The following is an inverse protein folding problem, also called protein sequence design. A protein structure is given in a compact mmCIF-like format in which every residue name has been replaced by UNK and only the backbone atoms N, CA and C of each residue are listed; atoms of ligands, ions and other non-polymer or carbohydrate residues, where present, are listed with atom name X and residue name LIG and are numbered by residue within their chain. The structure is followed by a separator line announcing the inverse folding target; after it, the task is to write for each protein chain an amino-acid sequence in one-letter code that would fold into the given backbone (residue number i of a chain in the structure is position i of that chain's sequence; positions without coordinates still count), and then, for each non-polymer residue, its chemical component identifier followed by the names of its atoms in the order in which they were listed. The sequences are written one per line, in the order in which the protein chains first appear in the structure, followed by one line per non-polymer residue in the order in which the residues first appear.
data_IF_495515986457
#
_entry.id   IF_495515986457
#
_cell.length_a   1.000
_cell.length_b   1.000
_cell.length_c   1.000
_cell.angle_alpha   90.00
_cell.angle_beta   90.00
_cell.angle_gamma   90.00
#
_symmetry.space_group_name_H-M   'P 1'
#
loop_
_entity.id
_entity.type
_entity.pdbx_description
1 polymer ?
#
# COMPACT_ATOMS: atom_id res chain seq x y z
N UNK A 1 37.94 12.51 2.82
CA UNK A 1 37.61 12.20 1.37
C UNK A 1 36.68 11.48 1.53
N UNK A 2 34.99 12.58 0.50
CA UNK A 2 33.89 11.42 0.68
C UNK A 2 33.51 10.29 0.30
N UNK A 3 32.74 9.41 0.85
CA UNK A 3 32.44 8.09 0.54
C UNK A 3 32.14 8.03 -0.72
N UNK A 4 32.85 7.05 -1.51
CA UNK A 4 32.33 6.67 -2.78
C UNK A 4 30.88 6.30 -3.15
N UNK A 5 30.09 5.35 -1.41
CA UNK A 5 28.97 5.13 -1.42
C UNK A 5 28.53 4.72 -0.21
N UNK A 6 27.19 5.35 0.29
CA UNK A 6 26.62 5.33 1.02
C UNK A 6 25.30 4.50 0.83
N UNK A 7 24.42 3.61 2.10
CA UNK A 7 23.96 3.12 1.61
C UNK A 7 22.80 3.77 3.34
N UNK A 8 21.56 3.81 3.09
CA UNK A 8 20.81 4.34 4.41
C UNK A 8 19.56 3.57 4.40
N UNK A 9 19.03 2.65 5.18
CA UNK A 9 18.12 1.90 5.34
C UNK A 9 17.36 3.09 6.81
N UNK A 10 15.77 3.03 6.05
CA UNK A 10 15.38 4.47 6.71
C UNK A 10 13.91 2.98 7.24
N UNK A 11 13.58 2.88 8.43
CA UNK A 11 12.47 2.42 9.20
C UNK A 11 11.58 3.69 9.10
N UNK A 12 10.63 4.03 8.55
CA UNK A 12 10.04 5.54 8.80
C UNK A 12 8.81 5.27 9.74
N UNK A 13 8.62 4.27 9.98
CA UNK A 13 7.26 4.19 10.72
C UNK A 13 5.76 4.63 9.95
N UNK A 14 5.92 4.78 9.02
CA UNK A 14 5.07 5.21 7.56
C UNK A 14 4.26 6.62 7.98
N UNK A 15 4.30 6.82 9.11
CA UNK A 15 3.92 8.11 9.93
C UNK A 15 4.66 9.26 10.48
N UNK A 16 4.07 10.84 10.70
CA UNK A 16 5.17 11.43 10.87
C UNK A 16 4.73 11.86 12.22
N UNK A 17 4.45 10.60 13.31
CA UNK A 17 3.77 10.60 14.38
C UNK A 17 5.08 10.79 15.63
N UNK A 18 4.97 12.17 16.57
CA UNK A 18 6.55 12.50 17.81
C UNK A 18 6.63 11.42 18.77
N UNK A 19 5.41 10.80 18.98
CA UNK A 19 5.47 9.52 20.08
C UNK A 19 6.02 8.02 19.32
N UNK A 20 6.27 8.02 18.08
CA UNK A 20 6.48 6.62 17.63
C UNK A 20 7.26 7.18 16.23
N UNK A 21 8.62 7.55 16.08
CA UNK A 21 9.30 7.77 15.16
C UNK A 21 9.65 6.53 14.75
N UNK A 22 10.15 6.47 13.25
CA UNK A 22 10.90 5.65 12.65
C UNK A 22 12.40 5.98 13.68
N UNK A 23 13.48 4.71 12.53
CA UNK A 23 14.85 5.03 12.86
C UNK A 23 15.51 4.82 11.74
N UNK A 24 16.82 5.31 11.49
CA UNK A 24 17.54 5.45 10.29
C UNK A 24 19.01 4.86 10.77
N UNK A 25 19.65 4.33 9.79
CA UNK A 25 21.09 4.03 9.65
C UNK A 25 21.84 4.21 8.05
N UNK A 26 22.82 3.73 8.28
CA UNK A 26 23.72 3.55 7.20
C UNK A 26 24.91 3.00 7.23
N UNK A 27 25.65 2.10 5.76
CA UNK A 27 26.74 1.76 6.02
C UNK A 27 27.34 2.82 4.84
N UNK A 28 28.45 3.53 5.22
CA UNK A 28 29.17 4.33 4.26
C UNK A 28 30.89 3.65 3.67
N UNK A 29 31.04 3.92 2.58
CA UNK A 29 32.35 3.10 1.67
C UNK A 29 32.90 3.41 0.54
N UNK A 30 33.74 2.82 0.11
CA UNK A 30 34.06 2.67 -0.92
C UNK A 30 34.10 1.20 -1.83
N UNK A 31 33.05 0.33 -1.65
CA UNK A 31 32.76 -0.83 -1.91
C UNK A 31 33.57 -2.24 -1.12
N UNK A 32 35.12 -1.60 -0.86
CA UNK A 32 35.84 -2.79 -0.01
C UNK A 32 35.57 -2.56 1.43
N UNK A 33 35.64 -1.60 1.87
CA UNK A 33 35.90 -0.83 3.69
C UNK A 33 34.30 -0.40 3.81
N UNK A 34 33.54 -0.30 4.79
CA UNK A 34 32.63 0.24 5.21
C UNK A 34 32.41 0.61 6.59
N UNK A 35 32.24 2.03 6.91
CA UNK A 35 31.53 2.20 8.25
C UNK A 35 30.44 2.05 8.51
N UNK A 36 29.90 1.68 9.77
CA UNK A 36 28.26 1.61 9.57
C UNK A 36 28.34 2.81 11.15
N UNK A 37 27.09 3.18 10.82
CA UNK A 37 26.66 4.55 11.39
C UNK A 37 25.87 4.01 12.08
N UNK A 38 25.23 4.19 13.30
CA UNK A 38 24.18 2.78 14.29
C UNK A 38 23.42 3.78 14.35
N UNK A 39 22.31 2.56 14.20
CA UNK A 39 20.84 3.83 13.75
C UNK A 39 20.28 4.27 15.09
N UNK A 40 19.55 5.51 14.64
CA UNK A 40 18.84 6.95 15.47
C UNK A 40 18.11 6.62 15.39
N UNK A 41 16.67 6.94 16.02
CA UNK A 41 15.78 7.34 16.00
C UNK A 41 15.58 8.72 14.86
N UNK A 42 14.15 8.70 14.40
CA UNK A 42 14.32 9.71 13.20
C UNK A 42 12.59 9.79 12.23
N UNK A 43 12.39 10.75 12.38
CA UNK A 43 11.71 11.47 11.48
C UNK A 43 11.75 11.43 10.04
N UNK A 44 10.79 11.49 9.31
CA UNK A 44 11.12 12.01 7.90
C UNK A 44 12.21 13.19 7.44
N UNK A 45 12.13 14.54 8.13
CA UNK A 45 12.68 15.70 8.20
C UNK A 45 14.56 15.22 9.02
N UNK A 46 14.27 14.22 10.31
CA UNK A 46 15.24 14.16 10.49
C UNK A 46 16.43 12.98 10.09
N UNK A 47 15.83 11.97 9.19
CA UNK A 47 16.21 11.01 8.31
C UNK A 47 16.46 12.03 7.20
N UNK A 48 16.13 13.20 6.11
CA UNK A 48 16.28 13.44 5.31
C UNK A 48 17.68 14.35 5.92
N UNK A 49 18.00 14.93 6.78
CA UNK A 49 19.21 16.00 7.65
C UNK A 49 19.74 15.08 7.83
N UNK A 50 19.76 13.37 8.50
CA UNK A 50 20.58 12.88 8.29
C UNK A 50 21.64 12.65 7.07
N UNK A 51 20.74 12.00 6.43
CA UNK A 51 21.14 11.46 4.10
C UNK A 51 22.05 12.50 4.08
N UNK A 52 21.72 14.07 4.25
CA UNK A 52 22.01 15.30 3.76
C UNK A 52 23.74 15.02 4.74
N UNK A 53 23.75 15.09 5.80
CA UNK A 53 24.79 15.13 7.03
C UNK A 53 26.03 14.14 6.30
N UNK A 54 25.72 13.04 6.01
CA UNK A 54 26.45 11.85 5.40
C UNK A 54 26.30 11.84 4.05
N UNK A 55 27.14 12.82 2.96
CA UNK A 55 27.67 12.99 1.98
C UNK A 55 27.69 11.09 1.14
N UNK A 56 27.71 11.00 -0.15
CA UNK A 56 28.44 10.10 -1.14
C UNK A 56 28.23 9.98 -2.47
N UNK A 57 28.92 9.56 -3.17
CA UNK A 57 29.01 10.15 -4.89
C UNK A 57 27.40 8.96 -4.91
N UNK A 58 27.48 8.07 -4.55
CA UNK A 58 26.66 6.97 -4.66
C UNK A 58 25.73 6.95 -3.86
N UNK A 59 24.50 6.96 -3.59
CA UNK A 59 23.44 6.87 -2.33
C UNK A 59 22.27 6.87 -2.55
N UNK A 60 21.80 4.65 -1.95
CA UNK A 60 20.96 3.95 -2.13
C UNK A 60 20.55 4.44 -0.79
N UNK A 61 18.95 4.40 -0.48
CA UNK A 61 17.86 5.09 0.21
C UNK A 61 17.21 3.40 0.04
N UNK A 62 17.28 2.47 1.30
CA UNK A 62 16.67 1.64 1.61
C UNK A 62 14.93 2.01 2.59
N UNK A 63 14.18 2.57 1.60
CA UNK A 63 13.10 2.79 2.41
C UNK A 63 12.15 1.82 3.02
N UNK A 64 11.14 1.55 3.96
CA UNK A 64 10.63 0.79 4.71
C UNK A 64 9.09 1.47 4.84
N UNK A 65 8.96 1.71 3.72
CA UNK A 65 7.72 2.20 3.38
C UNK A 65 7.44 2.14 1.58
N UNK A 66 5.32 1.80 0.94
CA UNK A 66 5.61 2.12 -0.12
C UNK A 66 5.66 3.66 -0.64
N UNK A 67 6.45 3.97 -1.66
CA UNK A 67 6.58 5.03 -2.27
C UNK A 67 5.69 4.83 -3.90
N UNK A 68 4.96 3.91 -4.43
CA UNK A 68 4.28 4.64 -5.40
C UNK A 68 2.54 3.58 -4.80
N UNK A 69 1.95 3.89 -4.51
CA UNK A 69 0.49 3.62 -3.88
C UNK A 69 -0.95 4.26 -4.80
N UNK A 70 -0.78 3.58 -5.91
CA UNK A 70 -2.11 3.89 -6.87
C UNK A 70 -3.23 3.51 -6.58
N UNK A 71 -3.94 2.63 -5.90
CA UNK A 71 -4.96 1.87 -5.53
C UNK A 71 -5.59 3.22 -4.46
N UNK A 72 -6.81 3.45 -4.18
CA UNK A 72 -7.29 3.97 -3.34
C UNK A 72 -8.25 2.81 -1.90
N UNK A 73 -8.20 1.72 -2.54
CA UNK A 73 -8.51 0.76 -1.09
C UNK A 73 -7.77 -0.09 -1.57
N UNK A 74 -8.04 -1.90 -0.67
CA UNK A 74 -7.29 -2.41 -0.87
C UNK A 74 -5.54 -2.73 -0.69
N UNK A 75 -4.97 -3.83 -1.36
CA UNK A 75 -3.62 -3.72 -1.17
C UNK A 75 -3.16 -4.17 -2.56
N UNK A 76 -1.52 -3.65 -2.61
CA UNK A 76 -0.75 -3.35 -3.97
C UNK A 76 -0.63 -4.50 -4.29
N UNK A 77 -0.84 -4.80 -5.80
CA UNK A 77 0.12 -6.44 -6.06
C UNK A 77 1.28 -6.62 -5.82
N UNK A 78 2.42 -5.97 -5.46
CA UNK A 78 3.48 -6.17 -4.68
C UNK A 78 3.69 -6.89 -3.31
N UNK A 79 2.87 -6.32 -2.41
CA UNK A 79 2.63 -7.12 -1.10
C UNK A 79 1.68 -7.90 -1.14
N UNK A 80 0.96 -8.72 -1.60
CA UNK A 80 0.79 -9.68 -2.41
C UNK A 80 1.39 -10.84 -2.72
N UNK A 81 2.67 -10.44 -3.00
CA UNK A 81 3.51 -11.62 -3.87
C UNK A 81 4.26 -11.69 -2.48
N UNK A 82 4.52 -10.41 -1.80
CA UNK A 82 5.33 -10.43 -0.67
C UNK A 82 4.34 -11.14 0.69
N UNK A 83 3.26 -11.31 0.27
CA UNK A 83 2.51 -11.77 1.50
C UNK A 83 2.82 -13.36 1.06
N UNK A 84 3.14 -14.09 -0.05
CA UNK A 84 3.03 -15.46 -0.12
C UNK A 84 4.22 -15.89 0.90
N UNK A 85 5.20 -15.58 1.13
CA UNK A 85 6.73 -15.72 1.81
C UNK A 85 6.13 -15.17 3.31
N UNK A 86 5.27 -13.86 3.60
CA UNK A 86 4.92 -13.72 5.35
C UNK A 86 4.08 -14.15 5.64
N UNK A 87 2.70 -14.78 4.62
CA UNK A 87 1.49 -15.15 5.34
C UNK A 87 1.82 -16.56 5.36
N UNK A 88 2.77 -16.98 5.07
CA UNK A 88 3.88 -18.68 5.02
C UNK A 88 4.20 -18.79 6.10
N UNK A 89 4.86 -18.01 6.60
CA UNK A 89 5.48 -18.01 8.26
C UNK A 89 4.45 -17.21 9.49
N UNK A 90 2.83 -17.13 8.96
CA UNK A 90 2.44 -16.90 10.03
C UNK A 90 2.65 -15.44 9.94
N UNK A 91 3.15 -14.42 9.28
CA UNK A 91 2.97 -12.89 9.19
C UNK A 91 1.79 -12.32 8.79
N UNK A 92 2.17 -11.19 8.63
CA UNK A 92 0.74 -10.64 8.43
C UNK A 92 1.91 -9.16 7.18
N UNK A 93 1.16 -8.78 6.35
CA UNK A 93 1.31 -7.73 5.40
C UNK A 93 0.06 -6.63 5.23
N UNK A 94 0.63 -4.83 6.00
CA UNK A 94 0.03 -4.43 5.72
C UNK A 94 -0.49 -4.11 4.42
N UNK A 95 -1.41 -3.58 4.27
CA UNK A 95 -2.30 -3.13 2.98
C UNK A 95 -1.63 -1.41 2.81
N UNK A 96 -0.67 -1.17 1.70
CA UNK A 96 -1.04 0.31 1.11
C UNK A 96 -2.08 0.57 0.26
N UNK A 97 -2.74 1.70 0.48
CA UNK A 97 -3.56 1.95 -0.10
C UNK A 97 -3.73 3.19 0.04
N UNK A 98 -4.42 4.50 -1.13
CA UNK A 98 -4.45 6.30 -0.53
C UNK A 98 -5.69 6.23 0.50
N UNK A 99 -6.77 5.44 1.17
CA UNK A 99 -7.32 5.25 2.39
C UNK A 99 -6.84 4.75 3.46
N UNK A 100 -5.56 4.76 3.34
CA UNK A 100 -5.19 4.64 4.82
C UNK A 100 -4.71 6.04 4.84
N UNK A 101 -5.43 6.70 5.44
CA UNK A 101 -5.26 8.22 6.12
C UNK A 101 -3.75 8.36 7.20
N UNK A 102 -3.06 9.96 6.21
CA UNK A 102 -2.09 10.11 7.30
C UNK A 102 -0.90 9.26 7.04
N UNK A 103 -1.01 7.80 6.06
CA UNK A 103 0.22 6.48 5.56
C UNK A 103 0.45 6.48 4.11
N UNK A 104 -0.46 7.25 3.43
CA UNK A 104 -0.64 6.83 1.78
C UNK A 104 -1.71 7.86 1.16
N UNK A 105 -2.52 8.62 1.86
CA UNK A 105 -3.41 9.80 1.47
C UNK A 105 -2.09 10.95 1.01
N UNK A 106 -3.06 11.64 -0.03
CA UNK A 106 -1.88 12.87 -0.34
C UNK A 106 -1.07 13.63 0.71
N UNK A 107 -1.96 13.48 2.05
CA UNK A 107 -1.11 14.19 3.25
C UNK A 107 -0.19 13.57 4.22
N UNK A 108 0.41 12.12 3.33
CA UNK A 108 1.46 10.90 3.67
C UNK A 108 2.80 12.08 3.51
N UNK A 109 3.36 11.84 5.09
CA UNK A 109 4.90 12.73 4.62
C UNK A 109 5.82 12.34 4.33
N UNK A 110 5.88 11.06 3.01
CA UNK A 110 6.84 10.24 2.41
C UNK A 110 6.69 10.76 0.84
N UNK A 111 5.81 11.85 0.50
CA UNK A 111 5.62 12.52 -0.13
C UNK A 111 6.70 13.53 -0.49
N UNK A 112 6.43 14.08 0.43
CA UNK A 112 7.47 15.23 1.21
C UNK A 112 8.83 15.05 1.15
N UNK A 113 9.29 13.92 1.74
CA UNK A 113 10.51 13.13 1.85
C UNK A 113 10.69 13.13 0.63
N UNK A 114 10.59 11.96 -0.32
CA UNK A 114 10.70 11.81 -1.70
C UNK A 114 11.08 13.08 -2.60
N UNK A 115 9.95 13.75 -2.48
CA UNK A 115 9.86 15.18 -3.11
C UNK A 115 11.63 16.18 -2.59
N UNK A 116 11.80 16.42 -1.64
CA UNK A 116 12.98 17.22 -1.08
C UNK A 116 13.91 16.04 -1.54
N UNK A 117 14.52 14.56 -1.54
CA UNK A 117 15.84 13.91 -1.62
C UNK A 117 15.83 13.33 -2.99
N UNK A 118 14.84 14.11 -3.91
CA UNK A 118 15.19 13.84 -5.39
C UNK A 118 15.86 12.68 -5.74
N UNK A 119 15.54 11.31 -5.09
CA UNK A 119 16.10 10.27 -5.33
C UNK A 119 15.36 9.29 -6.54
N UNK A 120 16.09 8.80 -7.57
CA UNK A 120 15.75 8.01 -8.77
C UNK A 120 14.87 7.17 -7.86
N UNK A 121 13.69 6.47 -8.17
CA UNK A 121 13.33 5.38 -7.43
C UNK A 121 13.37 3.80 -9.06
N UNK A 122 14.33 3.38 -9.07
CA UNK A 122 14.81 2.85 -9.69
C UNK A 122 16.03 1.89 -9.16
N UNK A 123 15.58 0.50 -9.20
CA UNK A 123 16.66 -0.68 -7.88
C UNK A 123 17.81 -0.85 -8.70
N UNK A 124 17.31 -1.16 -10.40
CA UNK A 124 18.63 -1.70 -11.61
C UNK A 124 19.36 -0.04 -11.51
N UNK A 125 19.18 0.97 -11.93
CA UNK A 125 19.72 1.80 -11.82
C UNK A 125 20.90 2.14 -10.66
N UNK A 126 20.13 2.10 -9.08
CA UNK A 126 19.98 1.97 -7.81
C UNK A 126 21.82 1.32 -7.91
N UNK A 127 21.84 0.04 -8.52
CA UNK A 127 22.93 -0.91 -8.70
C UNK A 127 23.94 -0.84 -9.54
N UNK A 128 23.64 -0.30 -11.32
CA UNK A 128 24.87 -0.05 -12.42
C UNK A 128 25.58 1.37 -12.13
N UNK A 129 24.41 2.30 -12.03
CA UNK A 129 24.91 3.89 -11.74
C UNK A 129 26.25 3.98 -11.21
N UNK A 130 27.23 4.81 -11.48
CA UNK A 130 28.38 4.99 -10.85
C UNK A 130 28.10 6.21 -9.45
N UNK A 131 27.29 7.29 -9.25
CA UNK A 131 27.27 8.19 -9.17
C UNK A 131 25.43 8.51 -9.03
N UNK A 132 25.20 9.42 -8.32
CA UNK A 132 23.46 9.45 -7.83
C UNK A 132 23.10 9.02 -6.49
N UNK A 133 21.71 9.60 -6.21
CA UNK A 133 20.48 9.53 -5.34
C UNK A 133 19.77 8.58 -5.96
N UNK A 134 19.52 7.30 -5.12
CA UNK A 134 18.67 6.37 -5.55
C UNK A 134 17.54 5.55 -4.08
N UNK A 135 16.20 5.43 -4.65
CA UNK A 135 15.49 5.11 -3.64
C UNK A 135 14.78 3.81 -3.91
N UNK A 136 14.95 2.55 -2.77
CA UNK A 136 14.49 1.54 -2.98
C UNK A 136 13.21 1.37 -2.20
N UNK A 137 12.12 0.62 -2.33
CA UNK A 137 11.23 -0.01 -1.26
C UNK A 137 11.77 -1.33 -0.62
N UNK A 138 11.64 -1.31 0.56
CA UNK A 138 12.21 -2.76 1.01
C UNK A 138 11.28 -2.87 2.15
N UNK A 139 11.10 -4.21 2.56
CA UNK A 139 10.33 -4.74 3.46
C UNK A 139 10.72 -5.95 4.65
N UNK A 140 11.35 -5.17 5.65
CA UNK A 140 12.04 -6.22 7.17
C UNK A 140 11.92 -7.60 6.63
N UNK A 141 10.42 -7.80 7.06
CA UNK A 141 9.69 -8.98 7.57
C UNK A 141 9.61 -10.05 6.29
N UNK A 142 9.68 -9.36 5.23
CA UNK A 142 9.85 -10.25 4.01
C UNK A 142 11.31 -10.62 3.75
N UNK A 143 12.53 -9.95 4.38
CA UNK A 143 13.74 -9.85 3.66
C UNK A 143 14.26 -11.25 5.12
N UNK A 144 13.75 -10.81 6.69
CA UNK A 144 14.12 -11.73 7.52
C UNK A 144 14.40 -13.47 7.70
N UNK A 145 13.43 -13.99 6.25
CA UNK A 145 13.60 -15.60 5.97
C UNK A 145 15.25 -16.18 5.36
N UNK A 146 15.61 -14.95 4.73
CA UNK A 146 16.55 -14.69 4.27
C UNK A 146 18.02 -14.85 4.37
N UNK A 147 17.92 -13.30 4.89
CA UNK A 147 19.10 -13.15 5.88
C UNK A 147 19.18 -13.88 7.37
N UNK A 148 18.52 -14.66 8.06
CA UNK A 148 18.41 -15.59 9.00
C UNK A 148 17.63 -16.94 8.53
N UNK A 149 18.32 -17.73 7.88
CA UNK A 149 17.92 -19.01 7.10
C UNK A 149 16.99 -19.79 8.45
N UNK A 150 17.61 -19.63 9.56
CA UNK A 150 17.10 -20.16 10.70
C UNK A 150 15.49 -20.25 10.90
N UNK A 151 15.18 -19.02 10.54
CA UNK A 151 13.27 -18.47 10.36
C UNK A 151 12.94 -18.89 9.40
N UNK A 152 13.32 -19.10 7.96
CA UNK A 152 13.04 -19.98 7.44
C UNK A 152 12.42 -21.52 7.44
N UNK A 153 13.96 -22.30 7.79
CA UNK A 153 13.48 -23.54 8.43
C UNK A 153 12.95 -23.90 9.39
N UNK A 154 13.02 -23.52 10.49
CA UNK A 154 11.86 -23.54 11.48
C UNK A 154 9.86 -23.19 10.88
N UNK A 155 9.62 -22.82 9.83
CA UNK A 155 8.49 -22.57 9.16
C UNK A 155 7.85 -21.65 9.69
N UNK A 156 8.09 -20.75 10.61
CA UNK A 156 7.15 -19.57 11.40
C UNK A 156 8.31 -18.01 11.52
N UNK A 157 6.95 -17.37 11.34
CA UNK A 157 7.83 -15.85 11.37
C UNK A 157 8.53 -15.49 12.79
N UNK A 158 9.16 -14.98 13.14
CA UNK A 158 9.71 -14.15 14.36
C UNK A 158 8.86 -13.30 14.89
N UNK A 159 8.60 -13.69 15.97
CA UNK A 159 7.60 -12.68 16.93
C UNK A 159 8.40 -11.72 17.27
N UNK A 160 9.45 -11.09 17.38
CA UNK A 160 10.28 -10.10 17.51
C UNK A 160 10.27 -8.47 17.96
N UNK A 161 9.15 -8.31 17.68
CA UNK A 161 8.19 -6.68 17.82
C UNK A 161 7.85 -6.41 19.21
N UNK A 162 8.45 -5.95 20.26
CA UNK A 162 7.48 -5.88 21.66
C UNK A 162 6.28 -4.83 21.56
N UNK A 163 6.60 -3.92 20.55
CA UNK A 163 5.47 -3.36 20.31
C UNK A 163 3.71 -4.11 19.91
N UNK A 164 4.18 -5.59 19.68
CA UNK A 164 3.03 -6.48 20.39
C UNK A 164 3.31 -7.18 21.09
N UNK A 165 3.27 -6.72 22.44
CA UNK A 165 3.97 -7.51 24.04
C UNK A 165 3.03 -8.55 24.03
N UNK A 166 1.62 -9.10 23.99
CA UNK A 166 1.14 -10.40 23.54
C UNK A 166 1.81 -11.59 22.82
N UNK A 167 2.46 -10.87 22.08
CA UNK A 167 3.24 -12.06 20.89
C UNK A 167 4.14 -11.87 20.70
N UNK A 168 4.85 -11.13 21.59
CA UNK A 168 6.68 -11.02 21.57
C UNK A 168 7.38 -11.77 22.28
N UNK A 169 8.46 -12.54 21.82
CA UNK A 169 9.36 -13.38 21.58
C UNK A 169 10.52 -12.78 22.04
N UNK A 170 11.16 -12.96 23.38
CA UNK A 170 12.57 -12.56 23.52
C UNK A 170 13.12 -13.43 22.91
N UNK A 171 13.15 -14.88 22.93
CA UNK A 171 13.87 -15.54 22.31
C UNK A 171 14.34 -15.39 20.67
N UNK A 172 12.56 -15.01 19.78
CA UNK A 172 12.88 -14.52 18.62
C UNK A 172 13.55 -13.25 18.10
N UNK A 173 13.94 -12.52 19.37
CA UNK A 173 14.51 -11.29 19.32
C UNK A 173 15.86 -11.36 19.19
N UNK A 174 16.44 -12.42 20.37
CA UNK A 174 17.92 -12.80 20.50
C UNK A 174 18.32 -13.21 19.01
N UNK A 175 17.29 -14.62 18.02
CA UNK A 175 17.28 -15.36 17.21
C UNK A 175 17.48 -14.52 15.69
N UNK A 176 16.76 -13.34 16.02
CA UNK A 176 16.79 -12.25 14.52
C UNK A 176 18.23 -11.88 14.92
N UNK A 177 18.91 -11.50 15.87
CA UNK A 177 20.24 -10.63 16.65
C UNK A 177 21.82 -11.83 16.14
N UNK A 178 21.16 -12.95 16.28
CA UNK A 178 21.76 -13.67 15.64
C UNK A 178 22.44 -14.14 14.29
N UNK A 179 21.19 -13.92 13.80
CA UNK A 179 21.26 -14.21 12.37
C UNK A 179 21.92 -13.40 11.90
N UNK A 180 21.21 -12.23 11.85
CA UNK A 180 22.09 -10.81 11.27
C UNK A 180 23.63 -10.82 12.11
N UNK A 181 24.01 -11.19 13.51
CA UNK A 181 25.50 -10.97 13.60
C UNK A 181 26.17 -11.91 12.64
N UNK A 182 25.68 -13.34 12.43
CA UNK A 182 26.20 -14.46 11.59
C UNK A 182 26.38 -13.35 10.20
N UNK A 183 25.51 -12.98 9.64
CA UNK A 183 25.21 -12.25 8.45
C UNK A 183 26.44 -10.66 7.92
N UNK A 184 26.16 -10.21 9.56
CA UNK A 184 27.43 -9.14 9.19
C UNK A 184 28.56 -9.20 9.58
N UNK A 185 29.13 -10.66 9.72
CA UNK A 185 30.56 -11.44 10.40
C UNK A 185 30.48 -11.70 8.97
N UNK A 186 29.77 -12.40 8.41
CA UNK A 186 30.43 -12.84 6.64
C UNK A 186 30.53 -11.48 5.60
N UNK A 187 29.34 -10.60 5.79
CA UNK A 187 29.95 -9.64 5.07
C UNK A 187 31.36 -8.47 5.15
N UNK A 188 31.81 -8.74 6.61
CA UNK A 188 32.67 -8.25 6.90
C UNK A 188 32.52 -6.52 7.38
N UNK A 189 31.22 -6.67 8.39
CA UNK A 189 30.85 -5.62 9.32
C UNK A 189 30.48 -5.69 10.68
N UNK A 190 32.48 -5.59 11.16
CA UNK A 190 32.55 -5.39 12.27
C UNK A 190 31.79 -4.78 13.24
N UNK A 191 31.68 -3.27 12.72
CA UNK A 191 30.47 -2.39 13.81
C UNK A 191 29.26 -2.26 13.73
N UNK A 192 28.75 -3.09 13.01
CA UNK A 192 27.55 -3.22 12.69
C UNK A 192 27.70 -4.78 13.98
N UNK A 193 27.99 -5.77 13.47
CA UNK A 193 28.51 -6.92 14.63
C UNK A 193 28.25 -6.44 16.36
N UNK A 194 29.59 -5.37 16.81
CA UNK A 194 29.05 -4.68 18.03
C UNK A 194 27.79 -4.39 18.59
N UNK A 195 27.50 -3.67 17.30
CA UNK A 195 25.55 -3.04 17.92
C UNK A 195 24.90 -4.15 17.89
N UNK A 196 24.82 -5.37 17.05
CA UNK A 196 23.97 -6.36 17.07
C UNK A 196 24.04 -7.33 18.10
N UNK A 197 25.40 -7.41 18.93
CA UNK A 197 25.48 -8.16 20.21
C UNK A 197 24.84 -7.32 21.18
N UNK A 198 25.11 -6.00 21.17
CA UNK A 198 24.55 -5.15 22.52
C UNK A 198 22.94 -5.34 22.51
N UNK A 199 22.31 -5.46 21.08
CA UNK A 199 21.06 -5.54 20.77
C UNK A 199 20.19 -6.85 21.43
N UNK A 200 21.16 -8.28 20.85
CA UNK A 200 20.74 -8.88 21.18
C UNK A 200 20.37 -9.70 22.97
N UNK A 201 21.74 -9.14 23.94
CA UNK A 201 21.81 -8.61 25.29
C UNK A 201 20.65 -8.17 25.80
N UNK A 202 19.92 -7.54 25.53
CA UNK A 202 19.09 -6.45 25.86
C UNK A 202 17.72 -7.69 26.33
N UNK A 203 17.45 -7.09 28.01
CA UNK A 203 16.77 -8.05 28.24
C UNK A 203 15.46 -7.92 28.42
N UNK A 204 14.49 -6.31 28.18
CA UNK A 204 13.33 -5.88 27.63
C UNK A 204 13.68 -5.33 26.66
N UNK A 205 13.61 -5.20 25.60
CA UNK A 205 13.52 -4.37 24.05
C UNK A 205 12.31 -3.84 23.90
N UNK A 206 12.24 -2.46 23.32
CA UNK A 206 11.38 -2.01 23.67
C UNK A 206 10.84 -1.73 21.74
N UNK A 207 9.49 -1.03 21.57
CA UNK A 207 9.58 -0.62 20.11
C UNK A 207 10.14 0.16 19.56
N UNK A 208 10.95 1.15 20.22
CA UNK A 208 11.90 2.08 19.43
C UNK A 208 13.26 1.12 19.59
N UNK A 209 13.32 0.05 19.79
CA UNK A 209 14.54 -1.29 20.00
C UNK A 209 14.32 -1.58 18.44
N UNK A 210 12.91 -1.79 18.15
CA UNK A 210 12.76 -2.62 17.23
C UNK A 210 12.90 -1.56 15.92
N UNK A 211 12.23 -0.48 15.67
CA UNK A 211 12.54 0.42 14.61
C UNK A 211 13.63 0.45 14.15
N UNK A 212 15.01 0.54 15.60
CA UNK A 212 16.16 0.77 15.43
C UNK A 212 16.78 -0.39 14.73
N UNK A 213 16.42 -1.88 14.86
CA UNK A 213 16.74 -3.24 14.20
C UNK A 213 16.56 -2.83 12.96
N UNK A 214 15.65 -2.35 12.28
CA UNK A 214 14.37 -2.83 11.55
C UNK A 214 15.11 -1.74 10.60
N UNK A 215 15.76 -0.53 11.03
CA UNK A 215 16.44 0.16 9.89
C UNK A 215 17.94 -0.36 9.87
N UNK A 216 18.57 -1.22 10.47
CA UNK A 216 19.85 -2.13 10.59
C UNK A 216 19.48 -2.84 9.25
N UNK A 217 18.00 -3.55 9.27
CA UNK A 217 17.74 -4.24 8.71
C UNK A 217 17.58 -3.96 7.08
N UNK A 218 16.77 -2.79 7.02
CA UNK A 218 16.79 -1.87 5.97
C UNK A 218 17.99 -1.40 4.90
N UNK A 219 19.11 -1.26 6.13
CA UNK A 219 20.82 -0.70 5.39
C UNK A 219 21.00 -2.02 4.73
N UNK A 220 20.85 -3.37 5.34
CA UNK A 220 21.04 -4.48 5.03
C UNK A 220 20.82 -4.92 3.87
N UNK A 221 19.79 -4.61 3.66
CA UNK A 221 18.80 -5.23 2.34
C UNK A 221 19.49 -4.17 1.23
N UNK A 222 19.54 -3.06 1.37
CA UNK A 222 20.49 -2.07 0.43
C UNK A 222 21.88 -2.45 0.16
N UNK A 223 22.57 -3.19 0.99
CA UNK A 223 23.72 -3.46 1.11
C UNK A 223 23.94 -5.26 0.29
N UNK A 224 22.89 -6.12 0.58
CA UNK A 224 22.68 -7.02 -0.16
C UNK A 224 22.69 -7.08 -2.03
N UNK A 225 21.59 -5.86 -1.94
CA UNK A 225 21.30 -5.33 -3.32
C UNK A 225 22.71 -4.83 -4.15
N UNK A 226 23.35 -4.06 -3.42
CA UNK A 226 24.51 -3.41 -4.20
C UNK A 226 25.15 -4.49 -4.63
N UNK A 227 25.89 -5.41 -3.38
CA UNK A 227 26.48 -6.46 -3.91
C UNK A 227 26.30 -7.42 -4.52
N UNK A 228 25.65 -7.94 -4.73
CA UNK A 228 24.86 -9.19 -5.43
C UNK A 228 23.54 -9.19 -6.18
N UNK A 229 22.99 -7.96 -6.37
CA UNK A 229 22.21 -7.84 -7.26
C UNK A 229 20.97 -9.29 -7.33
N UNK A 230 20.33 -9.50 -8.57
CA UNK A 230 19.31 -10.13 -8.53
C UNK A 230 19.95 -12.08 -7.93
N UNK A 231 21.49 -12.21 -8.10
CA UNK A 231 21.98 -13.37 -7.83
C UNK A 231 21.82 -13.87 -6.92
N UNK A 232 21.12 -13.06 -5.49
CA UNK A 232 20.79 -13.42 -3.84
C UNK A 232 19.47 -12.63 -3.90
N UNK A 233 19.04 -11.62 -4.38
CA UNK A 233 17.89 -10.79 -4.43
C UNK A 233 17.12 -11.10 -5.84
N UNK A 234 16.16 -10.14 -5.36
CA UNK A 234 14.62 -10.28 -6.58
C UNK A 234 14.11 -8.66 -6.22
N UNK A 235 13.67 -8.24 -7.15
CA UNK A 235 12.62 -7.18 -7.21
C UNK A 235 11.16 -7.28 -8.18
N UNK A 236 10.49 -7.18 -6.88
CA UNK A 236 9.06 -7.45 -7.01
C UNK A 236 8.57 -5.90 -7.50
N UNK A 237 7.55 -6.17 -8.49
CA UNK A 237 6.94 -5.24 -8.85
C UNK A 237 7.44 -4.28 -10.52
N UNK A 238 6.96 -3.33 -10.40
CA UNK A 238 7.62 -2.54 -11.66
C UNK A 238 7.86 -0.65 -10.76
N UNK A 239 8.28 0.52 -11.89
CA UNK A 239 7.92 1.47 -11.53
C UNK A 239 6.46 2.44 -12.14
N UNK A 240 5.29 1.59 -11.82
CA UNK A 240 3.81 2.22 -12.01
C UNK A 240 3.30 1.89 -11.16
N UNK A 241 3.12 0.20 -10.60
CA UNK A 241 2.32 -0.21 -9.87
C UNK A 241 3.21 -0.40 -8.35
N UNK A 242 4.73 0.14 -8.32
CA UNK A 242 5.07 -0.27 -6.62
C UNK A 242 6.14 -1.49 -7.12
N UNK A 243 6.86 -1.17 -6.36
CA UNK A 243 8.03 -2.37 -6.66
C UNK A 243 8.61 -2.67 -5.08
N UNK A 244 9.26 -4.07 -4.54
CA UNK A 244 10.00 -3.84 -3.70
C UNK A 244 11.51 -4.73 -4.37
N UNK A 245 12.59 -4.63 -3.37
CA UNK A 245 13.70 -4.84 -3.50
C UNK A 245 13.88 -5.92 -1.83
N UNK A 246 14.28 -7.12 -2.40
CA UNK A 246 14.00 -8.55 -1.02
C UNK A 246 15.47 -9.44 -1.28
N UNK A 247 16.01 -9.83 -0.37
CA UNK A 247 17.43 -10.43 -0.45
C UNK A 247 16.25 -11.90 -0.35
N UNK A 248 16.91 -13.28 -1.27
CA UNK A 248 15.82 -13.94 -1.57
C UNK A 248 16.55 -14.93 -1.30
N UNK A 249 16.76 -16.32 -0.84
CA UNK A 249 17.57 -17.76 -0.64
C UNK A 249 16.80 -18.26 -2.14
N UNK A 250 17.24 -19.24 -2.15
CA UNK A 250 16.46 -20.04 -3.99
C UNK A 250 15.07 -20.87 -3.55
N UNK A 251 14.84 -21.26 -2.64
CA UNK A 251 13.72 -21.51 -2.51
C UNK A 251 12.29 -20.59 -2.44
N UNK A 252 13.06 -19.48 -1.95
CA UNK A 252 11.99 -18.39 -1.46
C UNK A 252 12.10 -17.58 -2.79
N UNK A 253 13.02 -17.17 -3.42
CA UNK A 253 12.42 -16.90 -4.70
C UNK A 253 12.14 -17.70 -5.95
N UNK A 254 12.00 -18.64 -5.65
CA UNK A 254 10.81 -19.47 -6.65
C UNK A 254 9.53 -19.39 -6.20
N UNK A 255 9.39 -19.05 -4.63
CA UNK A 255 8.64 -18.81 -4.45
C UNK A 255 7.45 -17.69 -5.09
N UNK A 256 8.64 -16.69 -5.02
CA UNK A 256 8.14 -15.23 -5.32
C UNK A 256 8.11 -15.10 -6.76
N UNK A 257 8.55 -15.80 -7.70
CA UNK A 257 8.54 -15.96 -8.80
C UNK A 257 7.09 -16.66 -9.66
N UNK A 258 6.92 -17.32 -8.71
CA UNK A 258 5.87 -18.34 -8.82
C UNK A 258 4.41 -17.18 -8.34
N UNK A 259 4.29 -16.76 -7.55
CA UNK A 259 3.50 -16.24 -6.55
C UNK A 259 3.15 -14.53 -7.96
N UNK A 260 4.05 -13.91 -8.61
CA UNK A 260 4.63 -13.11 -9.10
C UNK A 260 3.92 -13.63 -10.49
N UNK A 261 4.16 -14.72 -11.46
CA UNK A 261 3.81 -15.32 -12.59
C UNK A 261 1.61 -15.59 -12.68
N UNK A 262 1.75 -15.66 -11.13
CA UNK A 262 0.18 -16.56 -10.99
C UNK A 262 -0.65 -15.05 -10.73
N UNK A 263 0.17 -14.17 -10.51
CA UNK A 263 -1.01 -12.87 -10.44
C UNK A 263 -0.42 -11.50 -11.05
N UNK A 264 0.34 -11.88 -12.81
CA UNK A 264 0.84 -11.58 -13.98
C UNK A 264 1.86 -10.10 -12.87
N UNK A 265 2.24 -10.18 -12.36
CA UNK A 265 3.07 -8.62 -11.68
C UNK A 265 4.77 -9.16 -12.32
N UNK A 266 5.55 -8.20 -12.48
CA UNK A 266 6.70 -7.91 -13.07
C UNK A 266 7.74 -8.77 -12.15
N UNK A 267 8.88 -8.96 -12.50
CA UNK A 267 9.58 -9.85 -11.30
C UNK A 267 10.53 -9.86 -11.76
N UNK A 268 11.99 -9.40 -11.56
CA UNK A 268 13.39 -8.79 -11.92
C UNK A 268 13.39 -8.32 -13.21
N UNK A 269 12.45 -7.45 -13.63
CA UNK A 269 12.41 -6.88 -14.68
C UNK A 269 12.99 -5.27 -14.88
N UNK A 270 14.33 -5.09 -15.93
CA UNK A 270 14.30 -3.62 -15.83
C UNK A 270 13.51 -2.99 -16.43
N UNK A 271 13.02 -3.07 -17.75
CA UNK A 271 12.09 -2.81 -18.65
C UNK A 271 11.12 -2.06 -18.02
N UNK A 272 10.85 -1.90 -16.61
CA UNK A 272 9.54 -1.87 -15.77
C UNK A 272 9.63 -0.73 -15.10
N UNK A 273 11.06 -0.43 -15.38
CA UNK A 273 11.70 1.47 -14.46
C UNK A 273 12.08 2.10 -15.68
N UNK A 274 11.40 3.47 -15.57
CA UNK A 274 12.12 4.55 -16.18
C UNK A 274 13.77 4.95 -15.80
N UNK A 275 14.50 5.50 -16.82
CA UNK A 275 16.09 5.96 -16.32
C UNK A 275 15.82 7.33 -16.14
N UNK A 276 14.57 8.06 -15.90
CA UNK A 276 14.59 9.25 -16.23
C UNK A 276 13.81 10.03 -15.45
N UNK A 277 13.12 9.22 -14.29
CA UNK A 277 12.37 9.62 -13.63
C UNK A 277 12.38 9.89 -12.11
N UNK A 278 12.96 11.28 -12.23
CA UNK A 278 13.02 12.24 -10.99
C UNK A 278 11.19 11.82 -10.69
N UNK A 279 11.08 11.83 -9.46
CA UNK A 279 9.39 11.70 -9.44
C UNK A 279 8.93 13.37 -9.39
N UNK A 280 8.36 13.50 -10.68
CA UNK A 280 6.99 15.06 -10.69
C UNK A 280 6.50 14.34 -9.79
N UNK A 281 6.29 14.63 -8.84
CA UNK A 281 5.30 14.99 -8.20
C UNK A 281 4.49 15.86 -8.01
N UNK A 282 2.99 15.67 -8.52
CA UNK A 282 2.73 16.92 -9.21
C UNK A 282 2.02 18.08 -8.01
N UNK A 283 3.06 18.79 -8.27
CA UNK A 283 3.55 19.59 -7.02
C UNK A 283 1.57 19.92 -6.30
N UNK A 284 1.49 19.44 -5.19
CA UNK A 284 0.30 20.11 -4.30
C UNK A 284 1.40 21.18 -3.59
N UNK A 285 1.03 22.22 -4.32
CA UNK A 285 1.52 23.46 -3.65
C UNK A 285 0.70 23.99 -2.35
N UNK A 286 1.21 23.56 -1.23
CA UNK A 286 0.61 24.51 -0.09
C UNK A 286 0.34 26.07 -0.02
N UNK A 287 -0.96 26.44 -0.18
CA UNK A 287 -0.97 27.43 -0.44
C UNK A 287 -0.72 28.74 1.01
N UNK A 288 0.26 28.71 1.48
CA UNK A 288 1.23 29.52 3.28
C UNK A 288 0.74 30.60 2.96
N UNK A 289 -0.71 31.19 3.02
CA UNK A 289 -0.75 32.43 3.92
C UNK A 289 -2.04 32.12 4.71
N UNK A 290 -1.86 32.77 5.82
CA UNK A 290 -2.94 33.08 6.80
C UNK A 290 -2.55 31.74 7.90
N UNK A 291 -2.01 31.79 8.52
CA UNK A 291 -2.21 31.57 10.09
C UNK A 291 -2.14 32.62 11.04
N UNK A 292 -3.99 32.65 11.39
CA UNK A 292 -4.58 33.50 12.88
C UNK A 292 -5.25 32.67 13.16
N UNK A 293 -5.06 32.61 14.58
CA UNK A 293 -6.44 31.35 15.63
C UNK A 293 -7.61 32.08 15.85
N UNK A 294 -8.03 30.75 16.40
CA UNK A 294 -9.40 30.67 16.78
C UNK A 294 -10.66 31.43 16.07
N UNK A 295 -11.31 30.30 15.56
CA UNK A 295 -12.70 30.08 15.00
C UNK A 295 -13.31 28.66 14.38
N UNK A 296 -13.68 27.50 14.83
CA UNK A 296 -14.22 26.32 14.14
C UNK A 296 -15.44 26.83 13.39
N UNK A 297 -15.21 26.53 12.16
CA UNK A 297 -17.06 26.30 10.85
C UNK A 297 -16.74 25.14 10.70
N UNK A 298 -17.93 24.66 10.68
CA UNK A 298 -18.64 23.68 9.72
C UNK A 298 -18.30 23.55 8.53
N UNK A 299 -17.78 22.87 7.79
CA UNK A 299 -16.96 22.87 6.32
C UNK A 299 -18.90 22.11 5.96
N UNK A 300 -19.47 23.00 4.51
CA UNK A 300 -20.49 21.89 3.99
C UNK A 300 -19.53 21.73 2.47
N UNK A 301 -20.59 20.60 1.79
CA UNK A 301 -19.65 20.35 0.63
C UNK A 301 -19.47 20.74 -0.58
N UNK A 302 -19.33 22.28 -0.47
CA UNK A 302 -19.27 22.82 -1.38
C UNK A 302 -17.64 23.50 -1.69
N UNK A 303 -17.02 23.47 -0.57
CA UNK A 303 -15.99 24.11 -0.62
C UNK A 303 -14.90 23.12 -0.82
N UNK A 304 -14.64 21.71 -1.31
CA UNK A 304 -13.57 20.35 -1.60
C UNK A 304 -12.94 20.65 -2.70
N UNK A 305 -13.74 21.36 -3.75
CA UNK A 305 -13.74 21.11 -5.07
C UNK A 305 -14.06 22.56 -6.03
N UNK A 306 -12.70 22.88 -6.33
CA UNK A 306 -12.65 24.24 -7.43
C UNK A 306 -14.01 24.45 -8.50
N UNK A 307 -14.04 25.14 -9.10
CA UNK A 307 -14.97 25.94 -10.12
C UNK A 307 -15.21 24.84 -11.56
N UNK A 308 -16.87 24.03 -11.32
CA UNK A 308 -17.10 23.55 -12.68
C UNK A 308 -16.29 24.27 -14.00
N UNK A 309 -15.68 23.41 -14.89
CA UNK A 309 -15.65 23.80 -16.31
C UNK A 309 -17.19 25.06 -16.72
N UNK A 310 -17.43 25.78 -17.47
CA UNK A 310 -18.18 26.76 -17.79
C UNK A 310 -19.11 25.83 -18.45
N UNK A 311 -20.58 26.63 -17.51
CA UNK A 311 -22.08 26.75 -18.17
C UNK A 311 -21.58 27.12 -19.57
N UNK A 312 -21.60 25.92 -20.92
CA UNK A 312 -22.95 26.40 -22.21
C UNK A 312 -23.64 25.28 -21.79
N UNK A 313 -25.33 26.17 -21.41
CA UNK A 313 -26.48 25.77 -21.57
C UNK A 313 -27.36 24.64 -20.64
N UNK A 314 -28.30 25.17 -20.33
CA UNK A 314 -29.27 23.94 -19.86
C UNK A 314 -29.89 22.86 -19.96
N UNK A 315 -28.69 21.79 -19.25
CA UNK A 315 -29.34 20.06 -19.63
C UNK A 315 -29.56 20.16 -17.89
N UNK A 316 -30.78 19.92 -17.98
CA UNK A 316 -31.21 18.48 -16.61
C UNK A 316 -30.40 17.58 -16.97
N UNK A 317 -30.06 16.70 -15.84
CA UNK A 317 -28.99 15.27 -16.03
C UNK A 317 -29.98 14.54 -16.50
N UNK A 318 -30.06 14.04 -18.13
CA UNK A 318 -30.67 12.80 -18.44
C UNK A 318 -30.72 11.73 -17.74
N UNK A 319 -31.71 11.01 -17.70
CA UNK A 319 -31.93 9.65 -16.90
C UNK A 319 -30.83 8.84 -17.91
N UNK A 320 -30.11 8.21 -17.41
CA UNK A 320 -28.85 7.43 -18.19
C UNK A 320 -28.43 6.11 -17.96
N UNK A 321 -27.52 5.27 -18.24
CA UNK A 321 -26.92 3.85 -18.05
C UNK A 321 -25.95 4.34 -17.17
N UNK A 322 -25.18 5.11 -17.73
CA UNK A 322 -23.84 5.31 -16.73
C UNK A 322 -24.42 6.21 -15.39
N UNK A 323 -25.14 7.03 -15.55
CA UNK A 323 -25.79 8.09 -14.45
C UNK A 323 -26.44 7.22 -13.09
N UNK A 324 -26.87 6.02 -13.52
CA UNK A 324 -27.62 5.31 -12.53
C UNK A 324 -26.61 4.14 -12.08
N UNK A 325 -26.04 3.73 -13.01
CA UNK A 325 -24.47 2.85 -12.64
C UNK A 325 -23.70 3.16 -11.23
N UNK A 326 -23.12 4.61 -12.00
CA UNK A 326 -22.14 5.46 -10.69
C UNK A 326 -23.51 5.77 -9.61
N UNK A 327 -24.31 6.17 -9.87
CA UNK A 327 -25.35 6.11 -8.62
C UNK A 327 -25.87 4.94 -7.43
N UNK A 328 -25.51 3.79 -8.54
CA UNK A 328 -25.48 2.37 -7.48
C UNK A 328 -24.26 1.99 -6.63
N UNK A 329 -22.98 2.40 -7.20
CA UNK A 329 -21.71 2.10 -7.02
C UNK A 329 -21.73 2.71 -5.54
N UNK A 330 -22.05 4.63 -5.55
CA UNK A 330 -22.25 5.53 -4.58
C UNK A 330 -22.97 4.78 -3.35
N UNK A 331 -24.27 4.35 -3.64
CA UNK A 331 -24.98 3.59 -2.89
C UNK A 331 -24.37 2.00 -2.53
N UNK A 332 -23.68 1.57 -3.37
CA UNK A 332 -23.22 0.54 -2.52
C UNK A 332 -21.71 0.75 -1.65
N UNK A 333 -21.15 1.55 -1.68
CA UNK A 333 -19.77 2.25 -0.55
C UNK A 333 -20.30 2.82 0.25
N UNK A 334 -22.00 3.23 0.21
CA UNK A 334 -21.94 4.31 1.36
C UNK A 334 -23.34 3.54 2.13
N UNK A 335 -23.09 1.96 1.94
CA UNK A 335 -23.94 0.90 2.37
C UNK A 335 -25.72 1.12 2.26
N UNK A 336 -25.53 1.79 1.35
CA UNK A 336 -27.42 2.10 1.35
C UNK A 336 -28.41 2.05 0.68
N UNK A 337 -29.52 1.66 0.52
CA UNK A 337 -30.47 0.83 -0.07
C UNK A 337 -31.41 2.11 -0.27
N UNK A 338 -31.86 1.90 -1.82
CA UNK A 338 -32.03 3.31 -2.48
C UNK A 338 -33.73 2.77 -2.79
N UNK A 339 -34.74 3.49 -3.06
CA UNK A 339 -35.92 3.31 -3.55
C UNK A 339 -35.52 3.85 -5.07
N UNK A 340 -37.05 3.27 -5.60
CA UNK A 340 -37.02 3.34 -7.41
C UNK A 340 -37.26 5.44 -7.30
N UNK A 341 -37.74 5.77 -6.26
CA UNK A 341 -38.06 7.09 -6.20
C UNK A 341 -36.31 7.97 -5.75
N UNK A 342 -35.86 7.15 -5.31
CA UNK A 342 -34.76 7.84 -4.31
C UNK A 342 -34.19 8.44 -5.76
N UNK A 343 -33.95 6.73 -6.75
CA UNK A 343 -32.71 6.80 -8.20
C UNK A 343 -33.33 7.81 -9.26
N UNK A 344 -34.64 8.27 -8.78
CA UNK A 344 -35.41 9.13 -9.95
C UNK A 344 -35.40 10.97 -9.53
N UNK A 345 -35.17 10.99 -8.44
CA UNK A 345 -35.32 12.49 -8.15
C UNK A 345 -34.34 13.25 -8.18
N UNK A 346 -33.28 12.93 -8.37
CA UNK A 346 -32.04 13.51 -8.94
C UNK A 346 -32.04 14.06 -10.49
N UNK A 347 -33.08 13.75 -11.29
CA UNK A 347 -33.63 13.62 -12.63
C UNK A 347 -34.40 14.15 -12.89
N UNK A 348 -35.62 14.78 -11.68
CA UNK A 348 -36.60 15.46 -11.92
C UNK A 348 -37.36 14.79 -11.86
N UNK A 349 -37.55 13.41 -12.10
CA UNK A 349 -38.80 12.44 -12.38
C UNK A 349 -39.50 11.99 -11.17
N UNK A 350 -40.69 12.61 -11.50
CA UNK A 350 -41.81 12.04 -9.67
C UNK A 350 -42.12 10.99 -10.61
N UNK A 351 -42.21 9.90 -9.06
CA UNK A 351 -42.25 8.73 -9.00
C UNK A 351 -43.57 8.07 -9.06
N UNK A 352 -44.46 9.17 -9.28
CA UNK A 352 -45.84 8.70 -9.61
C UNK A 352 -46.52 8.11 -10.92
N UNK A 353 -45.83 8.04 -11.60
CA UNK A 353 -46.59 8.21 -13.12
C UNK A 353 -45.89 6.72 -13.61
N UNK A 354 -47.13 5.86 -13.64
CA UNK A 354 -46.66 4.22 -14.20
C UNK A 354 -46.45 4.34 -15.51
N UNK A 355 -45.72 5.30 -16.21
CA UNK A 355 -44.76 5.58 -17.38
C UNK A 355 -43.22 5.80 -16.97
N UNK A 356 -42.53 5.73 -15.47
CA UNK A 356 -41.74 6.04 -14.98
C UNK A 356 -40.98 5.28 -14.25
N UNK A 357 -41.49 3.89 -14.18
CA UNK A 357 -40.62 2.57 -13.61
C UNK A 357 -40.17 1.60 -15.10
N UNK A 358 -41.14 2.17 -16.43
CA UNK A 358 -41.29 1.17 -17.24
C UNK A 358 -39.14 2.09 -18.36
N UNK A 359 -39.17 3.03 -17.62
CA UNK A 359 -37.93 3.81 -18.21
C UNK A 359 -36.53 3.51 -17.67
N UNK A 360 -36.83 2.97 -16.26
CA UNK A 360 -35.50 2.55 -15.29
C UNK A 360 -35.52 1.51 -14.92
N UNK A 361 -36.54 0.25 -15.74
CA UNK A 361 -36.37 -1.58 -15.68
C UNK A 361 -35.33 -1.61 -16.55
N UNK A 362 -35.36 -1.09 -17.89
CA UNK A 362 -34.83 -1.48 -18.91
C UNK A 362 -32.97 -1.39 -18.67
N UNK A 363 -32.85 0.12 -17.97
CA UNK A 363 -31.43 0.37 -17.37
C UNK A 363 -30.88 -0.51 -16.33
N UNK A 364 -31.73 -0.71 -15.31
CA UNK A 364 -31.55 -1.86 -14.25
C UNK A 364 -30.79 -3.24 -14.79
N UNK A 365 -32.03 -3.88 -15.68
CA UNK A 365 -32.38 -5.14 -16.53
C UNK A 365 -30.66 -5.08 -17.52
N UNK A 366 -30.22 -4.12 -17.70
CA UNK A 366 -29.00 -4.03 -18.52
C UNK A 366 -27.96 -3.63 -17.38
N UNK A 367 -27.41 -2.88 -16.40
CA UNK A 367 -27.05 -3.49 -15.56
C UNK A 367 -26.75 -4.87 -14.59
N UNK A 368 -27.68 -5.46 -14.92
CA UNK A 368 -27.58 -6.65 -14.23
C UNK A 368 -26.76 -7.83 -14.76
N UNK A 369 -26.96 -7.38 -16.15
CA UNK A 369 -26.20 -8.07 -17.38
C UNK A 369 -24.98 -7.46 -17.71
N UNK A 370 -24.55 -6.43 -17.43
CA UNK A 370 -23.31 -6.22 -17.22
C UNK A 370 -22.40 -6.69 -15.71
N UNK A 371 -23.09 -6.65 -15.22
CA UNK A 371 -22.85 -7.37 -13.65
C UNK A 371 -22.25 -9.17 -13.81
N UNK A 372 -23.56 -9.47 -14.42
CA UNK A 372 -22.77 -11.12 -14.68
C UNK A 372 -21.99 -11.47 -15.68
N UNK A 373 -21.61 -10.43 -16.72
CA UNK A 373 -20.51 -10.87 -18.05
C UNK A 373 -19.15 -10.12 -17.16
N UNK A 374 -19.18 -9.57 -16.24
CA UNK A 374 -17.93 -9.24 -15.52
C UNK A 374 -17.98 -9.71 -14.36
N UNK A 375 -18.76 -10.86 -13.85
CA UNK A 375 -19.22 -11.89 -12.55
C UNK A 375 -18.83 -11.18 -11.49
N UNK A 376 -19.35 -9.83 -11.40
CA UNK A 376 -19.76 -8.91 -10.00
C UNK A 376 -20.89 -8.97 -9.58
N UNK A 377 -21.35 -9.00 -8.49
CA UNK A 377 -22.63 -8.93 -7.68
C UNK A 377 -23.79 -8.00 -8.09
N UNK A 378 -24.95 -8.39 -7.67
CA UNK A 378 -26.21 -7.79 -8.67
C UNK A 378 -26.12 -6.53 -8.13
N UNK A 379 -25.56 -4.93 -8.39
CA UNK A 379 -25.95 -3.55 -8.08
C UNK A 379 -27.41 -3.53 -8.04
N UNK A 380 -28.38 -3.89 -9.07
CA UNK A 380 -29.71 -3.36 -8.73
C UNK A 380 -30.61 -4.08 -7.71
N UNK A 381 -29.51 -4.81 -6.89
CA UNK A 381 -29.98 -5.54 -5.39
C UNK A 381 -30.07 -4.44 -4.66
N UNK A 382 -29.76 -3.30 -4.45
CA UNK A 382 -29.95 -1.75 -4.18
C UNK A 382 -30.92 -1.40 -4.22
N UNK A 383 -31.90 -1.46 -5.11
CA UNK A 383 -33.19 -0.90 -5.85
C UNK A 383 -33.95 -1.59 -5.40
N UNK A 384 -34.89 -0.58 -4.31
CA UNK A 384 -36.22 -1.62 -3.87
C UNK A 384 -37.59 -0.67 -3.81
N UNK A 385 -38.56 -1.34 -4.02
CA UNK A 385 -39.67 -0.48 -3.77
C UNK A 385 -40.24 -0.35 -2.11
N UNK A 386 -40.46 1.10 -1.88
CA UNK A 386 -40.73 1.51 -0.87
C UNK A 386 -41.59 0.89 -0.17
N UNK A 387 -43.17 0.66 -0.37
CA UNK A 387 -43.87 -0.34 0.26
C UNK A 387 -43.56 -1.45 0.80
N UNK A 388 -42.60 -2.35 -0.24
CA UNK A 388 -42.38 -3.77 0.60
C UNK A 388 -40.65 -3.97 0.88
N UNK A 389 -40.00 -3.15 0.40
CA UNK A 389 -38.59 -2.92 0.61
C UNK A 389 -38.01 -3.96 0.06
N UNK A 390 -38.61 -4.82 -0.97
CA UNK A 390 -38.05 -5.91 -1.53
C UNK A 390 -37.83 -5.37 -3.55
N UNK A 391 -36.74 -5.87 -4.07
CA UNK A 391 -36.28 -5.54 -5.46
C UNK A 391 -37.14 -5.72 -6.64
N UNK A 392 -37.16 -5.17 -7.67
CA UNK A 392 -38.29 -5.47 -8.79
C UNK A 392 -38.32 -7.23 -9.16
N UNK A 393 -39.22 -7.93 -9.74
CA UNK A 393 -39.34 -9.24 -10.14
C UNK A 393 -38.30 -9.32 -11.04
N UNK A 394 -37.79 -8.45 -11.82
CA UNK A 394 -36.75 -8.46 -13.30
C UNK A 394 -35.33 -9.22 -12.41
N UNK A 395 -34.89 -8.37 -11.35
CA UNK A 395 -33.65 -8.72 -10.96
C UNK A 395 -33.65 -10.27 -10.04
N UNK A 396 -34.79 -10.94 -9.58
CA UNK A 396 -34.69 -12.23 -9.41
C UNK A 396 -34.91 -13.29 -10.63
N UNK A 397 -35.62 -12.52 -11.46
CA UNK A 397 -35.51 -13.44 -12.74
C UNK A 397 -33.92 -13.84 -12.79
N UNK A 398 -33.30 -13.67 -12.84
CA UNK A 398 -31.39 -13.11 -13.29
C UNK A 398 -30.94 -14.20 -12.09
N UNK A 399 -31.51 -14.25 -11.00
CA UNK A 399 -30.84 -15.29 -9.91
C UNK A 399 -31.31 -16.62 -10.18
N UNK A 400 -32.50 -16.95 -10.71
CA UNK A 400 -32.65 -18.27 -11.19
C UNK A 400 -34.52 -18.72 -11.27
N UNK A 401 -34.59 -19.89 -12.16
CA UNK A 401 -36.01 -19.94 -12.60
C UNK A 401 -36.78 -20.71 -11.09
N UNK A 402 -37.88 -19.69 -10.91
CA UNK A 402 -38.65 -20.59 -9.88
C UNK A 402 -39.55 -19.44 -9.30
N UNK A 403 -41.01 -19.76 -8.83
CA UNK A 403 -41.52 -18.89 -8.13
C UNK A 403 -40.89 -18.64 -6.92
N UNK A 404 -40.18 -17.73 -6.73
CA UNK A 404 -39.87 -17.43 -5.44
C UNK A 404 -40.75 -17.01 -4.25
N UNK A 405 -40.86 -17.50 -3.05
CA UNK A 405 -41.71 -16.91 -2.12
C UNK A 405 -41.17 -15.89 -1.33
N UNK A 406 -42.42 -14.68 -0.93
CA UNK A 406 -41.92 -13.82 -0.14
C UNK A 406 -40.64 -13.73 0.78
N UNK A 407 -40.64 -14.56 1.52
CA UNK A 407 -39.80 -14.88 2.12
C UNK A 407 -38.52 -15.54 1.75
N UNK A 408 -38.49 -15.82 0.53
CA UNK A 408 -37.32 -16.48 -0.37
C UNK A 408 -36.64 -15.14 -1.31
N UNK A 409 -37.75 -14.52 -1.43
CA UNK A 409 -36.85 -12.77 -2.01
C UNK A 409 -36.14 -11.91 -0.82
N UNK A 410 -36.65 -11.88 0.44
CA UNK A 410 -35.98 -11.53 1.29
C UNK A 410 -34.70 -11.67 1.37
N UNK A 411 -35.00 -12.93 1.66
CA UNK A 411 -33.36 -13.53 1.44
C UNK A 411 -32.36 -13.71 0.45
N UNK A 412 -32.52 -13.81 -0.58
CA UNK A 412 -31.66 -14.00 -1.51
C UNK A 412 -31.56 -12.52 -1.82
N UNK A 413 -32.31 -11.39 -1.93
CA UNK A 413 -32.16 -9.70 -1.75
C UNK A 413 -31.18 -9.57 -0.63
N UNK A 414 -31.14 -9.90 0.75
CA UNK A 414 -30.02 -9.53 1.43
C UNK A 414 -28.84 -10.30 1.10
N UNK A 415 -28.89 -11.68 0.68
CA UNK A 415 -27.31 -12.15 0.74
C UNK A 415 -26.85 -11.60 -0.67
N UNK A 416 -27.29 -11.05 -1.45
CA UNK A 416 -26.52 -10.39 -2.30
C UNK A 416 -26.59 -8.55 -2.17
N UNK A 417 -27.31 -8.49 -1.61
CA UNK A 417 -26.43 -6.81 -1.11
C UNK A 417 -25.47 -7.01 -0.45
N UNK A 418 -25.08 -8.26 0.77
CA UNK A 418 -23.99 -8.30 1.08
C UNK A 418 -23.00 -8.32 0.35
N UNK A 419 -22.95 -9.04 -0.56
CA UNK A 419 -21.92 -9.08 -1.69
C UNK A 419 -22.03 -7.94 -2.38
N UNK A 420 -22.61 -7.11 -2.69
CA UNK A 420 -22.73 -6.01 -3.23
C UNK A 420 -21.76 -5.04 -2.40
N UNK A 421 -22.19 -4.86 -1.15
CA UNK A 421 -21.75 -4.37 0.07
C UNK A 421 -19.91 -4.40 0.31
N UNK A 422 -19.54 -5.89 -0.07
CA UNK A 422 -18.31 -5.95 0.02
C UNK A 422 -17.76 -6.13 -0.85
N UNK A 423 -17.98 -5.72 -2.42
CA UNK A 423 -17.75 -5.62 -3.62
C UNK A 423 -16.87 -4.54 -3.76
N UNK A 424 -15.62 -4.59 -4.23
CA UNK A 424 -14.84 -2.89 -4.91
C UNK A 424 -15.11 -3.08 -5.87
N UNK A 425 -16.06 -1.68 -6.00
CA UNK A 425 -16.82 -1.38 -7.16
C UNK A 425 -15.89 -0.34 -7.80
N UNK A 426 -14.97 -0.05 -7.43
CA UNK A 426 -13.83 0.96 -7.80
C UNK A 426 -12.65 0.28 -8.83
N UNK A 427 -13.07 -0.77 -9.06
CA UNK A 427 -12.13 -1.72 -9.87
C UNK A 427 -12.48 -2.61 -11.58
N UNK A 428 -13.79 -1.94 -11.40
CA UNK A 428 -15.19 -2.51 -12.36
C UNK A 428 -15.10 -1.73 -13.51
#
# INVERSE_FOLDING_TARGET
MEPEIGIYGFDSAWTDNPKQPGSISALMGDGQSWVFHAPTLARFDEALAFILAHPAQKQIIALDQPTIVNNASGIRPVERIAGSIVNKLGGGVQPANQGRANMFDAAAPVWRFIQVLQAIQNPFAARSEAQGRFLIEVFPALAIPSLVPNIWKRGRAAKYNPGQAAKFQLADWQLVCDGLIQFALDCGLPTAVEYLRIEQVKPDPTKSDQDRLDSVICTLIGFCWLKSGLATNCVIGDGHHGFMVTPALPAIQSILHRAAAEKSVPFDQPSGFSATTHSTVTAFVPDTSQLTPNNKPKLTAAAVYGKPLAKSSDTQPSLSYDAVYLMLIEAANTKRILTYGDVLAPFGIKANSFSVVGRLKPILDKIVLQNQQRQEPLLASLVVAKTTGIAGDGFFQHLGSGPFTDLDKKRLLKLEQTKVFDFDWFSA
#
